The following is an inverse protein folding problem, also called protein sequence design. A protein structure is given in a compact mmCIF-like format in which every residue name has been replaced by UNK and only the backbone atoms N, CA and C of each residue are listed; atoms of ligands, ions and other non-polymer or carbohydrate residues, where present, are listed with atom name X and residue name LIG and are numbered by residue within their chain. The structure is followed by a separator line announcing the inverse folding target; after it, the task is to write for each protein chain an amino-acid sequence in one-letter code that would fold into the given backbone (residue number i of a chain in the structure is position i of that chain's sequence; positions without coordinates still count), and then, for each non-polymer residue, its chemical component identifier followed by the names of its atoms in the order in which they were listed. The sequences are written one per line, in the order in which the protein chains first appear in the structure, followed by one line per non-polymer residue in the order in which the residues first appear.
data_IF_594225509345
#
_entry.id   IF_594225509345
#
_cell.length_a   1.000
_cell.length_b   1.000
_cell.length_c   1.000
_cell.angle_alpha   90.00
_cell.angle_beta   90.00
_cell.angle_gamma   90.00
#
_symmetry.space_group_name_H-M   'P 1'
#
loop_
_entity.id
_entity.type
_entity.pdbx_description
1 polymer ?
#
# COMPACT_ATOMS: atom_id res chain seq x y z
N UNK A 1 1.57 25.05 -24.15
CA UNK A 1 1.48 23.68 -24.55
C UNK A 1 0.12 23.49 -25.20
N UNK A 2 0.11 22.22 -26.39
CA UNK A 2 -1.46 22.40 -26.60
C UNK A 2 -1.73 21.06 -25.54
N UNK A 3 -2.76 20.59 -26.52
CA UNK A 3 -3.87 19.86 -25.81
C UNK A 3 -3.04 18.74 -25.74
N UNK A 4 -2.97 17.93 -26.40
CA UNK A 4 -1.75 16.74 -27.11
C UNK A 4 -0.99 16.98 -26.65
N UNK A 5 -0.23 17.71 -26.05
CA UNK A 5 1.03 17.77 -25.43
C UNK A 5 1.03 17.11 -23.92
N UNK A 6 -0.26 18.10 -23.46
CA UNK A 6 -0.65 17.94 -22.21
C UNK A 6 -1.33 16.21 -22.27
N UNK A 7 -2.36 15.52 -22.92
CA UNK A 7 -2.55 14.31 -23.22
C UNK A 7 -1.52 13.27 -22.62
N UNK A 8 -0.62 13.52 -23.51
CA UNK A 8 1.03 12.58 -23.80
C UNK A 8 1.63 12.69 -22.45
N UNK A 9 1.62 13.70 -21.69
CA UNK A 9 2.51 14.41 -20.65
C UNK A 9 1.52 13.22 -19.70
N UNK A 10 0.00 13.38 -19.45
CA UNK A 10 -0.76 12.70 -18.58
C UNK A 10 -0.55 11.13 -18.32
N UNK A 11 -0.81 10.54 -19.96
CA UNK A 11 -0.29 9.82 -20.17
C UNK A 11 0.64 8.68 -19.83
N UNK A 12 2.08 9.24 -20.20
CA UNK A 12 3.25 9.30 -19.69
C UNK A 12 3.52 9.46 -18.18
N UNK A 13 2.91 9.87 -17.67
CA UNK A 13 2.24 9.74 -15.85
C UNK A 13 1.58 8.57 -15.18
N UNK A 14 0.70 8.40 -16.04
CA UNK A 14 0.06 7.14 -15.86
C UNK A 14 0.34 5.94 -15.72
N UNK A 15 1.37 5.79 -17.41
CA UNK A 15 2.24 4.72 -16.89
C UNK A 15 3.35 4.73 -15.96
N UNK A 16 3.99 6.01 -15.84
CA UNK A 16 4.76 5.65 -14.45
C UNK A 16 4.05 5.51 -13.28
N UNK A 17 3.12 5.56 -12.71
CA UNK A 17 2.17 5.31 -12.10
C UNK A 17 1.97 3.98 -11.82
N UNK A 18 1.70 3.15 -13.08
CA UNK A 18 1.86 1.90 -13.26
C UNK A 18 2.96 0.92 -12.61
N UNK A 19 3.98 1.38 -13.38
CA UNK A 19 5.57 1.39 -13.09
C UNK A 19 6.04 0.95 -11.67
N UNK A 20 5.41 2.28 -10.89
CA UNK A 20 5.85 2.21 -9.52
C UNK A 20 5.02 1.61 -8.51
N UNK A 21 3.49 1.04 -9.14
CA UNK A 21 2.74 0.27 -8.30
C UNK A 21 3.32 -1.58 -8.94
N UNK A 22 3.59 -1.91 -9.68
CA UNK A 22 5.17 -3.16 -10.47
C UNK A 22 6.13 -2.84 -9.05
N UNK A 23 6.78 -1.86 -8.64
CA UNK A 23 7.65 -1.77 -7.86
C UNK A 23 7.35 -2.26 -6.41
N UNK A 24 6.31 -1.49 -6.04
CA UNK A 24 5.63 -1.81 -4.72
C UNK A 24 5.41 -3.07 -4.14
N UNK A 25 4.42 -3.69 -5.51
CA UNK A 25 4.26 -5.06 -5.13
C UNK A 25 5.39 -6.14 -4.88
N UNK A 26 6.75 -5.80 -5.40
CA UNK A 26 7.78 -6.61 -5.20
C UNK A 26 8.69 -5.94 -3.89
N UNK A 27 8.23 -5.10 -3.58
CA UNK A 27 8.82 -4.27 -2.22
C UNK A 27 8.16 -5.16 -0.99
N UNK A 28 7.22 -4.98 -1.25
CA UNK A 28 5.68 -5.06 -0.19
C UNK A 28 6.32 -6.61 -0.30
N UNK A 29 7.14 -7.57 -0.85
CA UNK A 29 7.45 -9.13 -0.71
C UNK A 29 8.51 -8.99 0.56
N UNK A 30 9.54 -8.55 0.23
CA UNK A 30 11.13 -8.25 0.54
C UNK A 30 10.77 -7.62 2.39
N UNK A 31 9.67 -6.59 2.65
CA UNK A 31 9.13 -6.21 3.88
C UNK A 31 10.03 -5.49 4.21
N UNK A 32 10.80 -4.45 3.27
CA UNK A 32 12.05 -3.18 3.61
C UNK A 32 10.99 -1.98 3.86
N UNK A 33 11.64 -1.68 5.51
CA UNK A 33 10.21 -0.27 5.41
C UNK A 33 11.34 0.96 4.80
N UNK A 34 12.39 1.07 4.66
CA UNK A 34 13.00 2.34 3.81
C UNK A 34 12.58 2.22 2.37
N UNK A 35 12.40 1.07 1.81
CA UNK A 35 12.16 0.84 0.23
C UNK A 35 10.41 1.24 0.32
N UNK A 36 9.63 0.67 1.28
CA UNK A 36 8.38 0.57 0.74
C UNK A 36 8.04 2.40 1.34
N UNK A 37 9.13 3.74 1.94
CA UNK A 37 8.54 4.80 2.18
C UNK A 37 9.21 5.69 1.17
N UNK A 38 10.39 5.10 0.20
CA UNK A 38 10.86 5.97 -1.01
C UNK A 38 9.48 5.82 -1.85
N UNK A 39 9.27 4.07 -2.24
CA UNK A 39 7.90 3.68 -3.27
C UNK A 39 6.55 4.71 -3.08
N UNK A 40 6.27 5.06 -1.37
CA UNK A 40 5.28 5.96 -1.56
C UNK A 40 5.62 7.46 -1.86
N UNK A 41 6.94 7.95 -1.19
CA UNK A 41 7.26 9.41 -1.93
C UNK A 41 7.27 9.50 -3.38
N UNK A 42 7.73 8.48 -4.09
CA UNK A 42 7.78 8.60 -5.81
C UNK A 42 6.07 8.64 -6.12
N UNK A 43 5.56 7.89 -5.64
CA UNK A 43 4.15 7.85 -5.52
C UNK A 43 3.42 9.21 -5.66
N UNK A 44 3.31 10.27 -4.55
CA UNK A 44 2.61 11.13 -4.31
C UNK A 44 3.19 12.02 -4.90
N UNK A 45 4.34 12.29 -5.70
CA UNK A 45 4.68 13.03 -6.59
C UNK A 45 4.24 13.26 -7.75
N UNK A 46 4.28 11.57 -8.34
CA UNK A 46 3.34 11.52 -9.70
C UNK A 46 1.56 11.71 -9.31
N UNK A 47 0.94 11.27 -8.49
CA UNK A 47 -0.09 11.95 -8.07
C UNK A 47 -0.49 12.88 -8.38
N UNK A 48 0.52 13.67 -7.85
CA UNK A 48 0.51 15.44 -7.63
C UNK A 48 0.71 15.88 -9.29
N UNK A 49 1.87 15.35 -9.60
CA UNK A 49 1.70 15.95 -11.37
C UNK A 49 0.70 15.76 -12.20
N UNK A 50 0.20 13.83 -11.98
CA UNK A 50 -1.07 13.54 -12.91
C UNK A 50 -2.50 14.54 -12.50
N UNK A 51 -2.70 14.92 -11.02
CA UNK A 51 -3.63 15.62 -10.65
C UNK A 51 -3.13 17.66 -11.62
N UNK A 52 -2.72 17.75 -11.42
CA UNK A 52 -2.43 19.03 -11.70
C UNK A 52 -2.56 18.96 -13.85
N UNK A 53 -2.03 17.77 -14.06
CA UNK A 53 -1.97 17.65 -15.86
C UNK A 53 -3.60 17.24 -16.16
N UNK A 54 -4.16 16.73 -15.16
CA UNK A 54 -5.70 16.35 -15.94
C UNK A 54 -5.97 17.74 -15.14
N UNK A 55 -6.29 18.59 -13.78
CA UNK A 55 -6.66 19.82 -14.08
C UNK A 55 -6.75 20.89 -15.46
N UNK A 56 -5.30 20.71 -15.89
CA UNK A 56 -5.45 21.96 -17.13
C UNK A 56 -6.05 20.95 -18.29
N UNK A 57 -6.02 19.69 -18.58
CA UNK A 57 -6.54 18.91 -19.85
C UNK A 57 -8.01 19.41 -19.72
N UNK A 58 -8.62 19.12 -18.62
CA UNK A 58 -10.11 19.51 -17.84
C UNK A 58 -10.84 20.53 -18.14
N UNK A 59 -9.72 21.31 -18.32
CA UNK A 59 -9.90 22.83 -18.50
C UNK A 59 -10.34 23.61 -19.91
N UNK A 60 -9.11 22.41 -20.82
CA UNK A 60 -8.83 23.15 -21.70
C UNK A 60 -10.43 22.10 -22.78
N UNK A 61 -10.55 20.58 -22.22
CA UNK A 61 -11.78 20.21 -22.65
C UNK A 61 -13.36 20.25 -22.03
N UNK A 62 -13.33 20.91 -21.35
CA UNK A 62 -14.74 20.87 -20.81
C UNK A 62 -15.90 21.40 -21.07
N UNK A 63 -15.81 21.73 -22.49
CA UNK A 63 -16.81 22.41 -23.38
C UNK A 63 -16.56 21.35 -24.72
N UNK A 64 -16.06 20.54 -24.44
CA UNK A 64 -15.78 19.46 -25.90
C UNK A 64 -16.97 18.72 -25.91
N UNK A 65 -17.35 18.17 -27.34
CA UNK A 65 -17.66 16.76 -27.04
C UNK A 65 -17.07 15.28 -26.82
N UNK A 66 -17.82 14.32 -26.59
CA UNK A 66 -16.74 13.63 -26.96
C UNK A 66 -16.24 12.48 -28.16
N UNK A 67 -16.76 13.26 -29.31
CA UNK A 67 -16.56 12.84 -30.41
C UNK A 67 -15.36 13.70 -31.39
N UNK A 68 -15.32 14.76 -30.38
CA UNK A 68 -14.22 15.79 -30.42
C UNK A 68 -12.97 15.62 -29.80
N UNK A 69 -12.69 14.68 -28.88
CA UNK A 69 -11.47 14.31 -27.95
C UNK A 69 -10.36 13.35 -28.83
N UNK A 70 -9.27 13.87 -29.02
CA UNK A 70 -8.54 13.55 -29.88
C UNK A 70 -8.17 11.34 -29.08
N UNK A 71 -8.21 10.62 -30.10
CA UNK A 71 -7.78 9.28 -29.77
C UNK A 71 -6.71 8.86 -28.56
N UNK A 72 -5.86 9.33 -28.28
CA UNK A 72 -5.14 9.59 -26.87
C UNK A 72 -5.83 9.61 -25.52
N UNK A 73 -6.61 10.73 -26.10
CA UNK A 73 -7.21 11.48 -24.78
C UNK A 73 -8.00 9.87 -23.80
N UNK A 74 -8.86 8.78 -25.07
CA UNK A 74 -9.01 7.76 -24.52
C UNK A 74 -8.19 6.46 -24.05
N UNK A 75 -6.86 6.39 -24.65
CA UNK A 75 -5.80 5.57 -24.05
C UNK A 75 -5.38 6.22 -22.62
N UNK A 76 -5.16 7.54 -22.65
CA UNK A 76 -5.13 8.22 -20.99
C UNK A 76 -6.18 8.03 -19.96
N UNK A 77 -7.56 7.63 -20.77
CA UNK A 77 -8.21 7.13 -19.35
C UNK A 77 -8.67 5.58 -19.46
N UNK A 78 -7.99 4.71 -20.10
CA UNK A 78 -7.54 3.26 -19.81
C UNK A 78 -6.77 3.31 -19.06
N UNK A 79 -5.50 3.61 -19.26
CA UNK A 79 -4.02 3.85 -18.18
C UNK A 79 -4.66 4.44 -17.03
N UNK A 80 -5.92 5.23 -16.40
CA UNK A 80 -6.08 5.66 -15.24
C UNK A 80 -6.85 4.45 -15.00
N UNK A 81 -7.62 4.16 -15.74
CA UNK A 81 -8.76 2.59 -15.04
C UNK A 81 -8.09 2.00 -14.27
N UNK A 82 -6.83 1.65 -15.23
CA UNK A 82 -5.61 0.06 -14.85
C UNK A 82 -4.73 0.49 -13.84
N UNK A 83 -4.23 1.89 -13.72
CA UNK A 83 -4.09 2.48 -12.37
C UNK A 83 -5.09 2.13 -11.15
N UNK A 84 -6.03 2.67 -11.05
CA UNK A 84 -7.24 2.40 -10.21
C UNK A 84 -7.06 0.91 -9.64
N UNK A 85 -7.23 -0.01 -11.10
CA UNK A 85 -7.42 -1.84 -10.31
C UNK A 85 -6.10 -2.08 -9.84
N UNK A 86 -4.62 -1.56 -10.34
CA UNK A 86 -3.24 -2.12 -9.76
C UNK A 86 -3.71 -1.31 -8.47
N UNK A 87 -4.02 -0.18 -7.88
CA UNK A 87 -3.80 0.44 -6.91
C UNK A 87 -4.61 -0.89 -5.50
N UNK A 88 -5.78 -1.25 -6.10
CA UNK A 88 -6.42 -2.23 -5.25
C UNK A 88 -5.95 -3.54 -5.02
N UNK A 89 -5.57 -3.94 -6.43
CA UNK A 89 -5.00 -5.23 -5.80
C UNK A 89 -3.28 -5.38 -4.89
N UNK A 90 -2.63 -3.99 -5.34
CA UNK A 90 -1.10 -3.51 -4.14
C UNK A 90 -2.06 -3.77 -2.57
N UNK A 91 -2.94 -3.03 -2.37
CA UNK A 91 -3.60 -2.79 -1.19
C UNK A 91 -4.42 -3.43 -0.75
N UNK A 92 -4.63 -4.71 -1.61
CA UNK A 92 -5.05 -6.13 -1.06
C UNK A 92 -3.95 -7.15 -0.61
N UNK A 93 -3.08 -7.35 -0.91
CA UNK A 93 -2.12 -7.36 -1.00
C UNK A 93 -1.15 -7.15 0.32
N UNK A 94 -0.80 -6.02 0.95
CA UNK A 94 -0.76 -5.27 2.05
C UNK A 94 -1.53 -5.58 2.80
N UNK A 95 -2.36 -5.80 2.92
CA UNK A 95 -3.63 -6.00 4.17
C UNK A 95 -3.59 -7.36 4.24
N UNK A 96 -3.26 -8.44 3.22
CA UNK A 96 -3.10 -10.02 3.25
C UNK A 96 -1.39 -9.84 4.20
N UNK A 97 -0.61 -9.29 3.81
CA UNK A 97 0.88 -9.60 4.67
C UNK A 97 0.74 -8.77 5.72
N UNK A 98 -0.27 -7.88 6.43
CA UNK A 98 -0.40 -7.54 7.70
C UNK A 98 -1.21 -8.62 8.61
N UNK A 99 -2.02 -8.89 7.89
CA UNK A 99 -2.54 -9.96 9.09
C UNK A 99 -2.20 -11.57 8.95
N UNK A 100 -1.24 -11.65 7.90
CA UNK A 100 -0.10 -12.96 7.83
C UNK A 100 0.83 -12.49 9.58
N UNK A 101 1.54 -11.04 9.27
CA UNK A 101 2.23 -10.89 10.47
C UNK A 101 1.89 -10.69 11.51
N UNK A 102 0.38 -10.08 11.68
CA UNK A 102 -0.46 -10.15 13.10
C UNK A 102 -0.57 -11.53 13.49
N UNK A 103 -0.78 -12.29 12.87
CA UNK A 103 -1.20 -14.08 13.21
C UNK A 103 0.07 -14.46 13.81
N UNK A 104 1.45 -14.56 13.06
CA UNK A 104 2.61 -14.97 13.64
C UNK A 104 2.73 -14.16 15.23
N UNK A 105 2.95 -12.61 14.87
CA UNK A 105 3.27 -12.09 16.68
C UNK A 105 2.16 -12.40 17.19
N UNK A 106 0.73 -12.98 17.29
CA UNK A 106 -0.03 -12.78 18.33
C UNK A 106 0.42 -14.80 18.67
N UNK A 107 0.65 -15.80 17.58
CA UNK A 107 1.12 -17.10 18.01
C UNK A 107 2.48 -17.23 18.81
N UNK A 108 3.35 -16.14 18.50
CA UNK A 108 4.61 -15.58 19.29
C UNK A 108 4.56 -15.12 20.75
N UNK A 109 3.38 -14.31 21.10
CA UNK A 109 3.19 -14.10 22.26
C UNK A 109 2.72 -15.01 23.32
N UNK A 110 1.32 -16.12 22.10
CA UNK A 110 1.06 -17.19 23.02
C UNK A 110 1.90 -17.98 23.67
N UNK A 111 2.87 -18.74 22.48
CA UNK A 111 4.27 -19.08 23.08
C UNK A 111 4.92 -18.85 24.18
N UNK A 112 5.48 -17.65 24.00
CA UNK A 112 5.90 -17.06 25.21
C UNK A 112 5.19 -16.70 26.66
N UNK A 113 3.54 -16.56 26.15
CA UNK A 113 2.95 -16.92 27.72
C UNK A 113 3.03 -18.12 27.93
N UNK A 114 3.02 -19.29 27.08
CA UNK A 114 2.99 -20.91 27.63
C UNK A 114 4.63 -20.98 27.99
N UNK A 115 5.48 -20.61 27.28
CA UNK A 115 6.78 -20.90 28.14
C UNK A 115 6.96 -19.82 29.42
N UNK A 116 6.13 -18.58 30.03
CA UNK A 116 6.14 -18.19 31.02
C UNK A 116 5.52 -18.93 32.36
N UNK A 117 4.67 -19.93 31.79
CA UNK A 117 3.84 -20.92 32.53
C UNK A 117 4.59 -21.89 32.73
N UNK A 118 5.61 -22.45 32.61
CA UNK A 118 6.66 -23.15 32.42
C UNK A 118 7.82 -22.46 33.59
N UNK A 119 7.69 -21.37 33.51
CA UNK A 119 8.90 -20.60 35.46
C UNK A 119 7.83 -21.69 36.47
N UNK A 120 8.35 -22.26 36.67
CA UNK A 120 7.56 -23.41 38.23
C UNK A 120 7.38 -22.19 39.04
N UNK A 121 6.51 -22.92 39.63
CA UNK A 121 5.72 -21.92 40.91
C UNK A 121 6.99 -22.62 41.90
N UNK A 122 7.83 -20.93 42.69
CA UNK A 122 8.43 -20.93 43.45
C UNK A 122 7.90 -21.63 44.72
N UNK A 123 8.24 -22.63 45.51
CA UNK A 123 8.11 -23.46 46.28
C UNK A 123 7.31 -22.92 47.17
N UNK A 124 5.48 -23.16 47.58
CA UNK A 124 4.88 -22.78 48.63
C UNK A 124 5.45 -23.80 49.40
N UNK A 125 6.23 -23.75 50.25
CA UNK A 125 6.76 -24.38 51.42
C UNK A 125 7.62 -23.61 52.49
N UNK A 126 6.12 -23.03 53.03
CA UNK A 126 6.81 -21.48 54.14
C UNK A 126 5.94 -22.39 55.00
N UNK A 127 6.32 -23.17 56.36
CA UNK A 127 5.30 -23.40 57.77
C UNK A 127 4.19 -23.24 58.29
N UNK A 128 3.84 -24.33 57.98
CA UNK A 128 2.98 -24.74 59.21
C UNK A 128 3.65 -26.40 59.92
N UNK A 129 4.59 -26.15 60.61
CA UNK A 129 4.32 -26.44 61.69
C UNK A 129 4.16 -25.81 63.38
N UNK A 130 3.65 -26.09 63.72
CA UNK A 130 2.64 -25.57 64.99
C UNK A 130 2.08 -26.64 65.47
N UNK A 131 2.72 -28.05 65.91
CA UNK A 131 2.03 -29.11 66.93
C UNK A 131 0.72 -29.10 67.19
N UNK A 132 0.30 -30.17 67.57
CA UNK A 132 -0.74 -30.96 68.12
C UNK A 132 0.37 -31.46 69.47
N UNK A 133 -0.73 -30.34 70.38
CA UNK A 133 -0.85 -31.00 72.15
C UNK A 133 -1.57 -30.48 72.65
#
# INVERSE_FOLDING_TARGET
MSLEQLIEQSAACYQAMLDQLAQMAEVLEDAQPKAIHRALESWQLLQEEAQQLDARIDQLTGNFQQSELPPKYHQRSELMNQVALECQQVFSRANLLKALISDELNRLQHGRKALGGYKTPVDKRGSRLTASL
#
